data_IF_104519522182
#
_entry.id   IF_104519522182
#
_cell.length_a   1.000
_cell.length_b   1.000
_cell.length_c   1.000
_cell.angle_alpha   90.00
_cell.angle_beta   90.00
_cell.angle_gamma   90.00
#
_symmetry.space_group_name_H-M   'P 1'
#
loop_
_entity.id
_entity.type
_entity.pdbx_description
1 polymer ?
#
# COMPACT_ATOMS: atom_id res chain seq x y z
N UNK A 1 -8.54 7.55 20.68
CA UNK A 1 -9.02 6.72 21.40
C UNK A 1 -8.03 5.34 21.22
N UNK A 2 -7.42 4.83 20.16
CA UNK A 2 -6.40 4.01 20.57
C UNK A 2 -5.54 4.00 21.34
N UNK A 3 -4.81 5.09 22.07
CA UNK A 3 -3.71 5.11 23.01
C UNK A 3 -4.33 5.22 24.18
N UNK A 4 -5.21 5.53 24.63
CA UNK A 4 -6.42 5.58 25.57
C UNK A 4 -6.44 4.03 26.50
N UNK A 5 -6.02 3.07 25.08
CA UNK A 5 -6.48 1.23 25.49
C UNK A 5 -5.06 0.81 25.51
N UNK A 6 -3.90 1.58 25.17
CA UNK A 6 -2.95 0.71 25.09
C UNK A 6 -2.13 0.41 24.03
N UNK A 7 -3.27 0.18 23.16
CA UNK A 7 -2.72 -0.18 21.50
C UNK A 7 -2.16 0.43 20.76
N UNK A 8 -1.59 0.05 19.66
CA UNK A 8 -1.04 0.34 18.49
C UNK A 8 -2.03 0.08 17.55
N UNK A 9 -1.42 1.43 16.36
CA UNK A 9 -2.54 1.37 15.45
C UNK A 9 -2.20 0.11 14.02
N UNK A 10 -3.14 -0.52 13.47
CA UNK A 10 -2.80 -1.28 13.06
C UNK A 10 -1.51 -0.77 11.11
N UNK A 11 -0.78 -1.33 11.44
CA UNK A 11 0.63 -0.32 10.16
C UNK A 11 -0.17 -0.40 8.63
N UNK A 12 -1.15 -1.50 8.41
CA UNK A 12 -1.71 -2.09 7.02
C UNK A 12 -2.84 -2.64 6.90
N UNK A 13 -3.22 -2.69 5.69
CA UNK A 13 -4.35 -3.93 5.53
C UNK A 13 -3.98 -4.67 4.41
N UNK A 14 -4.59 -5.60 4.20
CA UNK A 14 -4.66 -6.48 2.83
C UNK A 14 -5.87 -6.77 2.08
N UNK A 15 -6.11 -6.26 1.37
CA UNK A 15 -7.17 -7.08 0.60
C UNK A 15 -7.37 -8.38 -0.35
N UNK A 16 -7.53 -8.97 -0.20
CA UNK A 16 -7.89 -10.81 -1.08
C UNK A 16 -8.52 -10.72 -1.29
N UNK A 17 -9.12 -11.92 -2.59
CA UNK A 17 -9.80 -12.18 -3.05
C UNK A 17 -9.63 -12.70 -4.74
N UNK A 18 -10.82 -13.14 -5.39
CA UNK A 18 -11.41 -13.19 -7.28
C UNK A 18 -10.90 -12.01 -7.62
N UNK A 19 -10.43 -11.54 -8.93
CA UNK A 19 -10.30 -11.01 -9.70
C UNK A 19 -11.91 -9.80 -10.01
N UNK A 20 -11.99 -8.78 -10.28
CA UNK A 20 -13.42 -8.09 -10.28
C UNK A 20 -13.90 -7.49 -9.01
N UNK A 21 -13.60 -8.08 -7.73
CA UNK A 21 -14.50 -7.87 -6.28
C UNK A 21 -14.03 -6.51 -5.88
N UNK A 22 -13.66 -5.51 -7.00
CA UNK A 22 -13.01 -4.36 -6.66
C UNK A 22 -12.35 -3.59 -5.38
N UNK A 23 -11.26 -4.18 -5.21
CA UNK A 23 -9.95 -4.30 -4.42
C UNK A 23 -9.12 -3.27 -4.03
N UNK A 24 -8.69 -2.70 -5.52
CA UNK A 24 -8.25 -1.85 -6.23
C UNK A 24 -9.12 -0.56 -6.36
N UNK A 25 -10.24 -0.04 -6.48
CA UNK A 25 -11.07 0.67 -6.45
C UNK A 25 -11.30 1.18 -5.30
N UNK A 26 -12.25 0.19 -3.96
CA UNK A 26 -12.07 0.54 -2.61
C UNK A 26 -10.60 0.95 -2.08
N UNK A 27 -9.74 0.38 -2.14
CA UNK A 27 -8.36 1.33 -1.59
C UNK A 27 -8.22 2.55 -2.25
N UNK A 28 -8.72 2.80 -3.54
CA UNK A 28 -8.25 3.96 -4.38
C UNK A 28 -9.53 5.29 -3.43
N UNK A 29 -10.97 4.94 -3.70
CA UNK A 29 -11.95 5.80 -2.87
C UNK A 29 -11.45 6.02 -1.29
N UNK A 30 -10.83 4.97 -0.41
CA UNK A 30 -10.66 5.30 0.99
C UNK A 30 -9.67 6.53 0.91
N UNK A 31 -8.19 6.27 0.05
CA UNK A 31 -7.50 7.02 0.01
C UNK A 31 -8.17 8.40 0.01
N UNK A 32 -8.97 8.63 -1.62
CA UNK A 32 -9.55 9.69 -1.92
C UNK A 32 -10.42 10.56 -0.58
N UNK A 33 -11.45 9.61 -0.25
CA UNK A 33 -11.99 10.04 1.41
C UNK A 33 -11.23 10.67 2.80
N UNK A 34 -10.25 9.91 2.73
CA UNK A 34 -9.20 9.89 3.90
C UNK A 34 -8.60 11.45 3.80
N UNK A 35 -8.47 12.07 2.36
CA UNK A 35 -7.66 13.06 2.27
C UNK A 35 -6.03 12.87 1.64
N UNK A 36 -5.77 11.28 1.85
CA UNK A 36 -4.02 10.86 1.91
C UNK A 36 -3.62 10.24 0.11
N UNK A 37 -2.31 10.63 0.54
CA UNK A 37 -1.65 9.77 -0.65
C UNK A 37 -1.92 8.89 -1.03
N UNK A 38 -2.40 8.00 -2.48
CA UNK A 38 -2.45 6.70 -2.69
C UNK A 38 -1.09 6.62 -4.01
N UNK A 39 -0.55 5.51 -3.16
CA UNK A 39 0.73 4.98 -4.26
C UNK A 39 0.18 3.84 -4.81
N UNK A 40 -0.24 3.38 -5.72
CA UNK A 40 -0.50 2.33 -6.48
C UNK A 40 1.18 1.66 -6.84
N UNK A 41 1.52 0.66 -6.19
CA UNK A 41 2.89 -0.15 -6.57
C UNK A 41 2.52 -1.35 -7.10
N UNK A 42 2.92 -1.82 -8.84
CA UNK A 42 2.06 -3.34 -9.09
C UNK A 42 3.48 -3.98 -8.97
N UNK A 43 3.56 -5.23 -8.56
CA UNK A 43 4.60 -6.16 -7.93
C UNK A 43 5.63 -5.76 -8.99
N UNK A 44 5.35 -6.36 -10.63
CA UNK A 44 6.46 -6.56 -11.36
C UNK A 44 7.29 -4.93 -11.27
N UNK A 45 6.71 -3.84 -10.98
CA UNK A 45 7.41 -2.55 -11.16
C UNK A 45 8.52 -2.43 -10.00
N UNK A 46 8.16 -3.37 -9.01
CA UNK A 46 9.11 -3.41 -7.47
C UNK A 46 9.91 -4.87 -8.11
N UNK A 47 9.72 -5.45 -8.55
CA UNK A 47 10.90 -6.33 -9.19
C UNK A 47 11.90 -5.66 -10.11
N UNK A 48 11.80 -4.38 -11.03
CA UNK A 48 12.07 -4.26 -12.16
C UNK A 48 13.12 -3.33 -11.31
N UNK A 49 12.64 -2.44 -10.51
CA UNK A 49 13.59 -1.24 -9.35
C UNK A 49 14.73 -1.77 -8.91
N UNK A 50 14.35 -2.91 -7.82
CA UNK A 50 15.64 -3.85 -7.64
C UNK A 50 16.19 -4.34 -8.34
N UNK A 51 16.29 -5.07 -9.60
CA UNK A 51 17.56 -5.45 -10.20
C UNK A 51 18.46 -4.16 -11.24
N UNK A 52 17.97 -3.71 -10.56
CA UNK A 52 19.68 -2.03 -11.59
C UNK A 52 19.77 -0.83 -10.79
N UNK A 53 19.28 -0.63 -9.23
CA UNK A 53 19.53 0.33 -8.72
C UNK A 53 20.66 0.26 -7.80
N UNK A 54 21.10 -0.90 -7.77
CA UNK A 54 22.34 -1.21 -6.18
C UNK A 54 23.97 -1.05 -6.99
N UNK A 55 24.08 -0.34 -8.06
CA UNK A 55 25.48 -0.38 -8.62
C UNK A 55 26.02 1.49 -8.89
N UNK A 56 25.20 2.14 -7.70
CA UNK A 56 26.21 3.79 -7.88
C UNK A 56 26.99 3.50 -7.12
N UNK A 57 28.36 3.28 -7.63
CA UNK A 57 29.47 3.29 -7.11
C UNK A 57 29.49 4.76 -6.42
N UNK A 58 29.68 4.06 -4.94
CA UNK A 58 30.49 5.30 -3.68
C UNK A 58 32.06 5.88 -5.00
#
# INVERSE_FOLDING_TARGET
MLPKLGLEPPRGVLFVGPPGTGKTLTARAFAEELGVSYIAIVGPEVMGKYYGENELPI
#
